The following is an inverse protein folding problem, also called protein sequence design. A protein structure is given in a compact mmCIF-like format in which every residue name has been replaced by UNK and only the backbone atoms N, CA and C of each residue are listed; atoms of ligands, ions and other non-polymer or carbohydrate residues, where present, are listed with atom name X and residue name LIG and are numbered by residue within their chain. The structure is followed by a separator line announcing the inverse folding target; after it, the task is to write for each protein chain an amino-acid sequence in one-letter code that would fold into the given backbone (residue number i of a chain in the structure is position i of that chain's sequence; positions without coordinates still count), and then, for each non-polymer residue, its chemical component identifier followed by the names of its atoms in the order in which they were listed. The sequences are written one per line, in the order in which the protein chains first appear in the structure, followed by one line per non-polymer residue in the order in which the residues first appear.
data_IF_990993716242
#
_entry.id   IF_990993716242
#
_cell.length_a   1.000
_cell.length_b   1.000
_cell.length_c   1.000
_cell.angle_alpha   90.00
_cell.angle_beta   90.00
_cell.angle_gamma   90.00
#
_symmetry.space_group_name_H-M   'P 1'
#
loop_
_entity.id
_entity.type
_entity.pdbx_description
1 polymer ?
#
# COMPACT_ATOMS: atom_id res chain seq x y z
N UNK A 1 13.82 11.98 1.21
CA UNK A 1 13.83 13.34 0.87
C UNK A 1 12.47 13.82 0.73
N UNK A 2 12.01 14.44 1.19
CA UNK A 2 10.28 14.99 0.89
C UNK A 2 10.29 16.46 -0.03
N UNK A 3 8.96 17.30 -0.05
CA UNK A 3 8.48 18.11 -0.76
C UNK A 3 8.39 19.18 -0.05
N UNK A 4 8.71 20.16 0.20
CA UNK A 4 8.22 21.67 0.52
C UNK A 4 8.44 22.83 0.19
N UNK A 5 7.07 23.51 -0.54
CA UNK A 5 7.35 24.77 -1.58
C UNK A 5 7.49 24.54 -2.80
N UNK A 6 7.72 23.57 -3.33
CA UNK A 6 8.01 22.97 -4.71
C UNK A 6 9.51 22.41 -4.71
N UNK A 7 10.20 22.14 -3.61
CA UNK A 7 11.21 21.56 -3.92
C UNK A 7 11.64 20.62 -2.90
N UNK A 8 12.38 19.92 -3.31
CA UNK A 8 12.89 18.38 -3.03
C UNK A 8 14.27 19.29 -1.23
N UNK A 9 13.38 18.48 -0.17
CA UNK A 9 14.45 19.22 0.61
C UNK A 9 14.22 17.35 2.34
N UNK A 10 15.05 17.90 2.59
CA UNK A 10 15.54 16.85 4.13
C UNK A 10 14.33 16.86 4.92
N UNK A 11 13.66 15.65 5.07
CA UNK A 11 12.10 15.70 6.01
C UNK A 11 12.55 14.77 7.14
N UNK A 12 14.02 14.19 7.77
CA UNK A 12 13.87 13.14 8.35
C UNK A 12 13.35 14.03 9.64
N UNK A 13 13.58 15.13 10.29
CA UNK A 13 13.18 15.60 11.56
C UNK A 13 12.21 16.00 11.31
N UNK A 14 11.06 15.99 10.84
CA UNK A 14 9.82 16.35 10.45
C UNK A 14 9.05 15.12 11.56
N UNK A 15 7.94 16.30 12.15
CA UNK A 15 7.02 15.69 12.93
C UNK A 15 5.87 14.81 12.59
N UNK A 16 5.69 13.64 12.76
CA UNK A 16 4.48 12.77 12.25
C UNK A 16 3.71 13.06 13.10
N UNK A 17 3.12 13.79 14.29
CA UNK A 17 1.78 14.19 15.01
C UNK A 17 0.77 14.31 14.44
N UNK A 18 0.92 15.36 12.93
CA UNK A 18 -0.62 15.71 12.10
C UNK A 18 -1.37 14.37 11.63
N UNK A 19 -0.73 12.98 11.26
CA UNK A 19 -1.14 12.05 10.95
C UNK A 19 -1.86 11.14 12.03
N UNK A 20 -1.28 11.13 13.23
CA UNK A 20 -2.07 10.45 14.21
C UNK A 20 -2.15 9.29 13.92
N UNK A 21 -3.56 8.74 13.97
CA UNK A 21 -4.12 7.22 14.09
C UNK A 21 -4.09 6.61 12.39
N UNK A 22 -3.57 7.92 11.26
CA UNK A 22 -3.70 7.41 9.87
C UNK A 22 -2.90 7.50 9.20
N UNK A 23 -1.75 7.67 9.88
CA UNK A 23 0.07 8.02 9.34
C UNK A 23 0.86 7.69 10.55
N UNK A 24 0.53 8.09 11.85
CA UNK A 24 2.11 8.20 12.37
C UNK A 24 2.46 7.04 12.91
N UNK A 25 2.34 6.02 12.49
CA UNK A 25 3.17 4.61 12.71
C UNK A 25 4.21 4.09 12.52
N UNK A 26 5.30 4.10 13.46
CA UNK A 26 6.76 3.31 12.91
C UNK A 26 6.91 2.27 12.98
N UNK A 27 7.42 1.70 11.68
CA UNK A 27 7.78 -0.15 11.99
C UNK A 27 9.08 -0.27 10.86
N UNK A 28 8.99 -1.54 11.05
CA UNK A 28 10.46 -2.04 10.19
C UNK A 28 10.01 -2.61 9.25
N UNK A 29 10.57 -3.17 8.33
CA UNK A 29 10.37 -3.98 7.15
C UNK A 29 9.98 -5.78 7.49
N UNK A 30 10.97 -5.73 9.03
CA UNK A 30 10.75 -7.51 9.21
C UNK A 30 8.75 -7.08 9.80
N UNK A 31 8.34 -6.16 10.90
CA UNK A 31 7.52 -6.19 11.35
C UNK A 31 5.94 -6.08 10.06
N UNK A 32 6.73 -5.43 9.05
CA UNK A 32 4.84 -5.22 7.67
C UNK A 32 5.35 -6.48 7.34
N UNK A 33 6.21 -7.00 7.22
CA UNK A 33 6.03 -8.36 6.47
C UNK A 33 4.88 -9.15 7.69
N UNK A 34 5.03 -9.45 8.65
CA UNK A 34 4.24 -10.49 9.33
C UNK A 34 2.72 -9.38 9.36
N UNK A 35 2.85 -8.03 9.64
CA UNK A 35 1.47 -7.31 9.87
C UNK A 35 0.86 -7.58 8.60
N UNK A 36 1.01 -7.24 6.92
CA UNK A 36 0.80 -7.50 5.76
C UNK A 36 -0.01 -8.95 5.93
N UNK A 37 0.65 -10.38 6.08
CA UNK A 37 -0.37 -11.35 5.94
C UNK A 37 -1.43 -11.47 7.30
N UNK A 38 -0.96 -11.23 8.50
CA UNK A 38 -2.19 -11.16 9.76
C UNK A 38 -3.22 -9.83 9.82
N UNK A 39 -3.46 -8.90 8.91
CA UNK A 39 -4.23 -8.25 8.65
C UNK A 39 -5.01 -8.64 7.09
N UNK A 40 -4.52 -9.03 6.33
CA UNK A 40 -5.05 -9.53 5.69
C UNK A 40 -6.06 -10.88 5.49
N UNK A 41 -5.27 -11.83 6.44
CA UNK A 41 -6.10 -13.15 6.45
C UNK A 41 -6.90 -13.58 8.31
N UNK A 42 -6.51 -11.90 8.91
CA UNK A 42 -7.63 -11.59 10.28
C UNK A 42 -6.99 -12.65 11.65
N UNK A 43 -5.86 -12.53 11.47
CA UNK A 43 -5.06 -13.39 12.90
C UNK A 43 -5.29 -13.18 14.19
N UNK A 44 -5.62 -11.40 13.96
CA UNK A 44 -5.65 -10.65 15.26
C UNK A 44 -7.08 -10.67 15.56
N UNK A 45 -8.20 -11.06 14.76
CA UNK A 45 -9.60 -10.78 15.06
C UNK A 45 -10.70 -11.73 14.91
N UNK A 46 -11.50 -11.52 15.50
CA UNK A 46 -12.81 -12.95 15.15
C UNK A 46 -13.36 -12.72 13.83
N UNK A 47 -13.66 -13.86 13.02
CA UNK A 47 -14.04 -14.04 11.67
C UNK A 47 -15.01 -13.09 11.57
N UNK A 48 -15.80 -12.69 12.39
CA UNK A 48 -17.08 -11.31 12.19
C UNK A 48 -16.42 -10.25 11.84
N UNK A 49 -15.33 -9.77 13.08
CA UNK A 49 -14.77 -8.27 12.68
C UNK A 49 -14.01 -8.45 11.36
N UNK A 50 -13.04 -9.62 10.73
CA UNK A 50 -12.73 -9.54 9.57
C UNK A 50 -13.25 -9.70 8.77
N UNK A 51 -14.81 -10.24 8.22
CA UNK A 51 -15.66 -10.57 7.41
C UNK A 51 -16.21 -9.08 7.36
N UNK A 52 -16.36 -7.90 8.30
CA UNK A 52 -16.33 -6.57 8.22
C UNK A 52 -15.23 -5.57 7.57
N UNK A 53 -14.08 -6.03 8.29
CA UNK A 53 -12.38 -5.48 7.51
C UNK A 53 -12.70 -5.58 6.41
N UNK A 54 -12.84 -6.36 5.81
CA UNK A 54 -12.89 -7.03 4.41
C UNK A 54 -14.04 -6.67 3.20
N UNK A 55 -15.45 -6.16 3.95
CA UNK A 55 -16.02 -5.73 3.29
C UNK A 55 -15.76 -4.65 2.34
N UNK A 56 -15.01 -4.67 1.07
CA UNK A 56 -13.85 -3.65 -0.12
C UNK A 56 -15.65 -2.99 -0.69
N UNK A 57 -15.54 -1.64 -0.93
CA UNK A 57 -16.25 -0.92 -1.93
C UNK A 57 -15.55 -0.84 -2.94
N UNK A 58 -16.13 -1.11 -3.84
CA UNK A 58 -15.59 -0.86 -5.28
C UNK A 58 -15.21 0.83 -5.72
N UNK A 59 -14.05 0.93 -6.31
CA UNK A 59 -13.28 1.84 -6.15
C UNK A 59 -14.12 2.74 -7.70
N UNK A 60 -14.80 3.80 -7.64
CA UNK A 60 -15.35 4.31 -8.99
C UNK A 60 -14.18 4.75 -10.02
N UNK A 61 -14.54 4.32 -11.36
CA UNK A 61 -13.14 4.10 -12.49
C UNK A 61 -12.37 3.81 -12.64
N UNK A 62 -11.78 2.37 -11.53
CA UNK A 62 -10.77 1.73 -11.25
C UNK A 62 -11.31 0.23 -11.34
N UNK A 63 -10.41 -0.60 -12.31
CA UNK A 63 -11.40 -2.25 -12.51
C UNK A 63 -10.48 -3.04 -11.18
N UNK A 64 -10.91 -4.22 -10.43
CA UNK A 64 -10.22 -4.45 -9.70
C UNK A 64 -9.59 -4.02 -8.51
N UNK A 65 -10.05 -2.36 -8.16
CA UNK A 65 -9.61 -1.85 -7.25
C UNK A 65 -11.05 -1.73 -6.20
N UNK A 66 -10.84 -1.94 -5.05
CA UNK A 66 -11.79 -1.40 -3.81
C UNK A 66 -10.97 -1.25 -2.56
N UNK A 67 -12.08 -0.45 -1.70
CA UNK A 67 -11.29 0.23 -0.65
C UNK A 67 -12.34 -0.47 1.15
N UNK A 68 -12.09 -0.56 1.84
CA UNK A 68 -12.67 -1.10 2.78
C UNK A 68 -12.37 -0.28 4.54
N UNK A 69 -12.29 -1.01 5.54
CA UNK A 69 -11.72 -0.14 6.71
C UNK A 69 -10.36 -0.48 6.75
N UNK A 70 -9.82 0.80 6.45
CA UNK A 70 -8.12 1.00 6.10
C UNK A 70 -7.64 -0.12 5.60
N UNK A 71 -8.19 -0.51 4.49
CA UNK A 71 -7.28 -1.79 3.57
C UNK A 71 -7.96 -1.26 2.41
N UNK A 72 -7.19 -1.70 1.26
CA UNK A 72 -7.42 -1.46 -0.15
C UNK A 72 -7.32 -3.19 -0.90
N UNK A 73 -8.27 -3.30 -1.52
CA UNK A 73 -8.08 -4.83 -2.50
C UNK A 73 -7.90 -3.94 -3.81
N UNK A 74 -6.56 -4.67 -4.44
CA UNK A 74 -6.07 -4.17 -5.90
C UNK A 74 -5.26 -5.74 -6.53
N UNK A 75 -6.46 -6.38 -7.40
CA UNK A 75 -6.33 -7.09 -8.36
C UNK A 75 -5.93 -8.88 -7.24
N UNK A 76 -6.66 -8.64 -6.12
CA UNK A 76 -6.62 -9.74 -5.28
C UNK A 76 -5.71 -9.44 -4.36
N UNK A 77 -4.52 -8.49 -3.70
CA UNK A 77 -3.60 -7.76 -2.72
C UNK A 77 -4.51 -7.01 -2.25
N UNK A 78 -4.60 -7.60 -1.07
CA UNK A 78 -5.05 -7.09 0.29
C UNK A 78 -3.90 -6.24 1.09
N UNK A 79 -4.49 -5.27 1.72
CA UNK A 79 -3.24 -3.84 2.28
C UNK A 79 -3.40 -2.94 2.39
N UNK A 80 -2.23 -2.18 2.14
CA UNK A 80 -2.21 -0.79 1.65
C UNK A 80 -0.62 -0.31 1.59
N UNK A 81 -0.75 0.91 0.87
CA UNK A 81 0.09 1.60 0.62
C UNK A 81 0.28 2.80 1.73
N UNK A 82 1.54 3.93 1.72
CA UNK A 82 1.39 4.73 2.96
C UNK A 82 2.50 6.20 1.92
N UNK A 83 2.07 6.80 2.22
CA UNK A 83 3.03 8.19 1.41
C UNK A 83 2.97 9.64 2.86
N UNK A 84 4.05 9.71 2.73
CA UNK A 84 4.22 10.95 4.47
C UNK A 84 5.56 11.52 3.19
N UNK A 85 5.60 12.89 3.95
CA UNK A 85 6.94 13.53 3.37
C UNK A 85 8.06 12.93 3.65
N UNK A 86 8.49 12.56 2.69
CA UNK A 86 10.23 11.60 2.85
C UNK A 86 10.07 10.35 2.76
N UNK A 87 8.74 9.91 2.94
CA UNK A 87 8.60 8.39 3.51
C UNK A 87 7.41 7.74 1.97
N UNK A 88 7.87 6.28 1.75
CA UNK A 88 6.29 5.61 1.27
C UNK A 88 6.37 4.52 1.59
N UNK A 89 5.43 4.05 2.03
CA UNK A 89 5.81 2.59 2.30
C UNK A 89 4.37 1.21 1.86
N UNK A 90 4.75 0.14 1.36
CA UNK A 90 3.56 -0.79 0.76
C UNK A 90 3.94 -1.95 1.39
N UNK A 91 2.46 -2.08 2.17
CA UNK A 91 2.48 -3.60 2.71
C UNK A 91 1.28 -4.51 1.90
N UNK A 92 1.53 -5.46 1.23
CA UNK A 92 0.29 -5.78 0.78
C UNK A 92 0.61 -7.71 1.14
N UNK A 93 -0.43 -8.29 0.88
CA UNK A 93 -0.56 -9.82 0.81
C UNK A 93 -1.32 -10.20 0.09
N UNK A 94 -1.45 -11.47 -0.59
CA UNK A 94 -2.02 -11.83 -1.99
C UNK A 94 -2.62 -13.52 -1.27
N UNK A 95 -3.57 -13.75 -0.99
CA UNK A 95 -3.95 -14.93 -0.26
C UNK A 95 -3.70 -16.18 -1.35
N UNK A 96 -4.65 -15.90 -1.99
CA UNK A 96 -4.73 -17.15 -3.64
C UNK A 96 -3.47 -17.56 -3.61
N UNK A 97 -1.85 -16.81 -3.23
CA UNK A 97 -0.55 -17.63 -3.77
C UNK A 97 0.14 -17.67 -2.36
N UNK A 98 0.05 -17.03 -1.09
CA UNK A 98 -0.03 -16.61 0.12
C UNK A 98 1.66 -15.77 -0.19
N UNK A 99 1.72 -14.98 -0.92
CA UNK A 99 2.41 -14.17 -1.14
C UNK A 99 2.44 -12.74 -0.60
N UNK A 100 3.70 -12.04 0.28
CA UNK A 100 4.10 -10.83 0.68
C UNK A 100 4.63 -10.02 -0.16
N UNK A 101 4.58 -9.30 -0.18
CA UNK A 101 5.26 -7.41 -0.52
C UNK A 101 5.29 -6.76 0.31
N UNK A 102 6.76 -6.25 0.88
CA UNK A 102 6.74 -5.02 1.49
C UNK A 102 7.92 -4.42 1.17
N UNK A 103 8.15 -2.87 0.54
CA UNK A 103 8.68 -2.04 0.48
C UNK A 103 8.80 -0.47 1.24
N UNK A 104 9.63 -0.07 1.30
CA UNK A 104 10.36 1.20 1.82
C UNK A 104 11.18 1.83 1.37
N UNK A 105 10.87 2.93 1.06
CA UNK A 105 11.38 4.31 0.47
C UNK A 105 11.82 5.65 1.12
N UNK A 106 13.04 5.70 1.87
CA UNK A 106 13.10 7.18 2.08
C UNK A 106 13.15 8.22 1.11
N UNK A 107 12.05 8.17 0.62
CA UNK A 107 11.33 9.29 -0.55
C UNK A 107 10.38 9.26 -1.09
N UNK A 108 9.43 10.62 -1.14
CA UNK A 108 8.11 10.53 -1.70
C UNK A 108 8.18 11.62 -3.07
N UNK A 109 9.83 11.86 -3.16
CA UNK A 109 9.55 12.98 -4.41
C UNK A 109 8.92 12.29 -5.63
N UNK A 110 7.88 12.19 -6.08
CA UNK A 110 7.22 12.50 -7.62
C UNK A 110 7.67 12.28 -8.78
N UNK A 111 8.08 11.65 -9.22
CA UNK A 111 8.42 11.15 -10.78
C UNK A 111 7.12 11.84 -11.55
N UNK A 112 7.67 12.35 -12.90
CA UNK A 112 6.51 12.53 -14.21
C UNK A 112 5.90 10.80 -14.05
N UNK A 113 6.40 10.04 -14.24
CA UNK A 113 5.76 8.59 -14.18
C UNK A 113 4.97 8.52 -13.10
N UNK A 114 4.80 8.90 -11.68
CA UNK A 114 4.02 8.52 -10.47
C UNK A 114 5.16 8.61 -9.22
N UNK A 115 4.02 7.44 -8.32
CA UNK A 115 5.09 7.50 -6.81
C UNK A 115 6.18 6.24 -6.74
N UNK A 116 7.35 6.25 -6.23
CA UNK A 116 8.23 6.02 -7.27
C UNK A 116 7.78 4.08 -6.49
N UNK A 117 7.41 4.09 -4.99
CA UNK A 117 6.79 2.87 -4.37
C UNK A 117 6.04 2.43 -5.22
N UNK A 118 4.63 2.83 -5.91
CA UNK A 118 3.84 2.18 -6.80
C UNK A 118 4.50 1.44 -7.95
N UNK A 119 5.42 2.22 -8.72
CA UNK A 119 6.06 2.05 -9.50
C UNK A 119 6.70 0.55 -9.81
N UNK A 120 7.71 0.44 -8.08
CA UNK A 120 8.04 -0.56 -8.36
C UNK A 120 7.26 -1.68 -7.24
N UNK A 121 6.47 -1.91 -6.64
CA UNK A 121 5.33 -2.71 -7.00
C UNK A 121 4.40 -3.28 -7.85
N UNK A 122 4.56 -2.35 -8.50
CA UNK A 122 3.94 -3.25 -9.99
C UNK A 122 5.12 -3.73 -10.57
N UNK A 123 6.48 -2.84 -10.81
CA UNK A 123 7.48 -3.72 -11.38
C UNK A 123 7.67 -5.23 -10.68
N UNK A 124 7.53 -5.53 -9.29
CA UNK A 124 7.96 -6.25 -8.35
C UNK A 124 6.62 -7.63 -9.22
N UNK A 125 5.73 -7.35 -8.91
CA UNK A 125 4.51 -8.03 -8.89
C UNK A 125 3.87 -8.54 -10.58
N UNK A 126 4.44 -7.75 -11.13
CA UNK A 126 4.66 -8.01 -12.92
C UNK A 126 5.23 -9.41 -12.89
N UNK A 127 6.49 -9.51 -11.90
CA UNK A 127 7.23 -10.53 -12.40
C UNK A 127 6.45 -12.11 -11.70
N UNK A 128 6.63 -11.88 -10.47
CA UNK A 128 6.48 -12.59 -9.21
C UNK A 128 5.12 -13.31 -9.60
N UNK A 129 4.00 -12.16 -9.84
CA UNK A 129 2.87 -12.61 -9.55
C UNK A 129 1.76 -11.70 -11.09
N UNK A 130 2.24 -12.45 -11.85
CA UNK A 130 1.71 -11.59 -13.20
C UNK A 130 0.35 -11.67 -13.40
N UNK A 131 -1.06 -12.61 -12.68
CA UNK A 131 -1.77 -12.48 -12.75
C UNK A 131 -2.78 -11.78 -11.97
N UNK A 132 -1.81 -11.25 -10.82
CA UNK A 132 -2.09 -10.07 -9.51
C UNK A 132 -1.46 -9.07 -9.98
N UNK A 133 -1.09 -8.28 -10.87
CA UNK A 133 -0.26 -7.25 -11.08
C UNK A 133 -0.56 -6.22 -10.22
N UNK A 134 -0.11 -6.10 -9.19
CA UNK A 134 -0.35 -4.29 -8.21
C UNK A 134 -0.32 -3.24 -9.03
N UNK A 135 -1.50 -3.12 -9.51
CA UNK A 135 -1.92 -1.45 -10.34
C UNK A 135 -3.10 -0.83 -10.08
N UNK A 136 -3.10 0.34 -10.13
CA UNK A 136 -4.30 1.44 -10.46
C UNK A 136 -4.59 1.82 -11.88
N UNK A 137 -5.33 1.01 -12.53
CA UNK A 137 -5.65 1.09 -13.90
C UNK A 137 -7.00 1.38 -14.29
N UNK A 138 -7.43 2.36 -14.73
CA UNK A 138 -8.83 2.44 -15.60
C UNK A 138 -9.01 1.26 -16.56
N UNK A 139 -10.44 1.40 -17.15
CA UNK A 139 -10.99 0.12 -17.99
C UNK A 139 -10.27 0.33 -19.31
N UNK A 140 -9.42 1.37 -19.51
CA UNK A 140 -8.83 1.40 -21.16
C UNK A 140 -7.24 1.28 -20.52
N UNK A 141 -6.78 0.75 -19.63
CA UNK A 141 -5.15 0.90 -19.00
C UNK A 141 -4.99 -0.53 -18.31
N UNK A 142 -5.88 -1.34 -17.58
CA UNK A 142 -5.56 -2.36 -17.71
C UNK A 142 -5.97 -3.63 -18.80
N UNK A 143 -4.59 -3.97 -19.49
CA UNK A 143 -4.83 -5.39 -19.59
C UNK A 143 -4.80 -6.58 -18.54
#
# INVERSE_FOLDING_TARGET
LGRACGTTVNATSWNLSPGWAAGSMVSTLGDLHRWARDVAIGTLLTRGTQKQRLRFMPHPGLRHVGYGLALQSVNGWIGHNGDWPGYQSLSIYLPSQQATVVGLVNTNASSPHGAPLLLLGQAITRIITPKHIYQFCNASRCQ
#
